data_IF_005514529782
#
_entry.id   IF_005514529782
#
_cell.length_a   1.000
_cell.length_b   1.000
_cell.length_c   1.000
_cell.angle_alpha   90.00
_cell.angle_beta   90.00
_cell.angle_gamma   90.00
#
_symmetry.space_group_name_H-M   'P 1'
#
loop_
_entity.id
_entity.type
_entity.pdbx_description
1 polymer ?
#
# COMPACT_ATOMS: atom_id res chain seq x y z
N UNK A 1 -7.11 -19.41 22.92
CA UNK A 1 -7.82 -18.72 21.45
C UNK A 1 -9.26 -17.69 21.96
N UNK A 2 -8.85 -16.59 22.02
CA UNK A 2 -10.16 -15.95 22.27
C UNK A 2 -11.11 -14.78 20.81
N UNK A 3 -12.14 -15.63 21.24
CA UNK A 3 -13.22 -15.70 20.25
C UNK A 3 -13.71 -13.77 20.17
N UNK A 4 -13.05 -13.45 18.68
CA UNK A 4 -14.00 -11.98 18.30
C UNK A 4 -14.87 -12.06 18.13
N UNK A 5 -16.24 -11.22 18.64
CA UNK A 5 -17.30 -11.56 17.96
C UNK A 5 -17.65 -11.43 16.43
N UNK A 6 -17.84 -11.74 15.40
CA UNK A 6 -18.10 -11.54 14.11
C UNK A 6 -19.88 -11.26 13.72
N UNK A 7 -20.65 -10.07 13.94
CA UNK A 7 -21.45 -10.12 13.62
C UNK A 7 -21.46 -10.00 11.76
N UNK A 8 -22.07 -11.36 11.07
CA UNK A 8 -22.03 -11.71 10.44
C UNK A 8 -23.67 -11.10 9.35
N UNK A 9 -23.57 -10.02 8.49
CA UNK A 9 -24.75 -9.89 7.83
C UNK A 9 -24.78 -10.58 6.22
N UNK A 10 -25.56 -11.24 5.77
CA UNK A 10 -25.66 -12.12 4.53
C UNK A 10 -24.28 -12.32 3.53
N UNK A 11 -23.93 -11.13 3.42
CA UNK A 11 -22.18 -11.43 2.29
C UNK A 11 -21.12 -10.34 2.95
N UNK A 12 -21.58 -9.70 4.29
CA UNK A 12 -20.20 -9.38 5.24
C UNK A 12 -19.94 -9.29 6.60
N UNK A 13 -18.52 -10.12 6.34
CA UNK A 13 -17.95 -10.32 7.92
C UNK A 13 -17.11 -8.37 8.26
N UNK A 14 -18.42 -7.72 9.12
CA UNK A 14 -17.52 -6.98 9.60
C UNK A 14 -16.59 -7.24 10.94
N UNK A 15 -15.18 -7.68 10.58
CA UNK A 15 -14.07 -7.08 11.65
C UNK A 15 -14.13 -5.96 12.39
N UNK A 16 -14.14 -6.27 13.84
CA UNK A 16 -14.35 -4.97 14.50
C UNK A 16 -12.87 -4.66 13.92
N UNK A 17 -12.78 -3.01 13.99
CA UNK A 17 -11.66 -2.19 13.44
C UNK A 17 -10.50 -2.10 14.09
N UNK A 18 -10.25 -3.63 14.63
CA UNK A 18 -9.17 -3.40 15.13
C UNK A 18 -8.38 -5.09 15.23
N UNK A 19 -7.53 -4.81 14.79
CA UNK A 19 -6.96 -6.69 13.87
C UNK A 19 -5.93 -6.67 15.20
N UNK A 20 -5.85 -6.35 16.66
CA UNK A 20 -4.51 -6.26 17.06
C UNK A 20 -3.49 -6.34 17.49
N UNK A 21 -3.30 -5.11 16.76
CA UNK A 21 -1.90 -4.13 16.19
C UNK A 21 -1.92 -3.32 16.70
N UNK A 22 -1.86 -2.21 17.76
CA UNK A 22 -2.02 -1.25 18.34
C UNK A 22 -1.03 -0.25 17.13
N UNK A 23 0.09 -0.62 16.18
CA UNK A 23 0.69 -0.11 15.36
C UNK A 23 1.17 -0.76 14.09
N UNK A 24 2.67 -1.15 13.53
CA UNK A 24 2.45 -2.11 12.42
C UNK A 24 2.46 -3.52 13.61
N UNK A 25 1.88 -4.51 12.03
CA UNK A 25 1.78 -6.11 12.61
C UNK A 25 2.94 -6.48 11.76
N UNK A 26 3.32 -7.31 12.19
CA UNK A 26 4.59 -8.75 11.56
C UNK A 26 4.19 -8.43 10.02
N UNK A 27 4.90 -8.61 8.76
CA UNK A 27 4.78 -8.73 7.51
C UNK A 27 3.79 -10.08 7.29
N UNK A 28 2.71 -9.75 6.54
CA UNK A 28 2.03 -10.78 6.29
C UNK A 28 1.13 -11.67 7.44
N UNK A 29 0.89 -11.32 8.18
CA UNK A 29 -0.50 -11.48 9.74
C UNK A 29 -1.98 -11.78 8.94
N UNK A 30 -1.80 -10.83 7.83
CA UNK A 30 -3.54 -10.82 6.98
C UNK A 30 -3.36 -11.47 5.73
N UNK A 31 -4.75 -11.89 5.23
CA UNK A 31 -4.88 -12.33 4.10
C UNK A 31 -4.47 -11.99 2.67
N UNK A 32 -3.16 -12.45 1.80
CA UNK A 32 -2.64 -12.22 0.59
C UNK A 32 -3.86 -11.40 -0.40
N UNK A 33 -3.61 -10.51 -1.42
CA UNK A 33 -4.59 -10.68 -2.40
C UNK A 33 -4.24 -11.94 -3.08
N UNK A 34 -5.51 -11.85 -4.26
CA UNK A 34 -4.52 -13.43 -5.40
C UNK A 34 -3.96 -13.11 -5.64
N UNK A 35 -2.74 -12.31 -6.25
CA UNK A 35 -1.51 -12.25 -6.69
C UNK A 35 -0.46 -12.66 -5.37
N UNK A 36 -0.62 -12.91 -4.63
CA UNK A 36 -0.07 -13.54 -2.98
C UNK A 36 0.45 -11.97 -2.38
N UNK A 37 0.34 -10.65 -2.49
CA UNK A 37 0.73 -9.66 -2.21
C UNK A 37 0.00 -9.43 -1.00
N UNK A 38 1.62 -9.09 0.45
CA UNK A 38 0.42 -9.19 1.72
C UNK A 38 0.81 -7.35 1.76
N UNK A 39 -0.03 -6.74 3.18
CA UNK A 39 -0.15 -5.80 3.20
C UNK A 39 0.18 -4.63 2.04
N UNK A 40 -0.98 -5.04 1.60
CA UNK A 40 -0.92 -3.61 0.05
C UNK A 40 -2.02 -2.68 0.46
N UNK A 41 -2.86 -2.69 1.86
CA UNK A 41 -3.37 -1.86 2.04
C UNK A 41 -3.91 -1.38 3.78
N UNK A 42 -3.31 -0.59 4.14
CA UNK A 42 -2.69 -0.67 5.40
C UNK A 42 -1.27 -1.22 5.93
N UNK A 43 -0.97 -1.43 7.14
CA UNK A 43 0.24 -1.34 7.95
C UNK A 43 1.25 -0.54 7.74
N UNK A 44 2.02 0.04 6.66
CA UNK A 44 2.92 1.28 6.37
C UNK A 44 2.75 1.61 4.80
N UNK A 45 2.67 3.12 4.64
CA UNK A 45 2.69 3.75 3.60
C UNK A 45 3.86 2.83 2.72
N UNK A 46 3.80 2.48 1.56
CA UNK A 46 5.49 2.36 0.85
C UNK A 46 5.46 3.38 -0.34
N UNK A 47 7.00 3.68 -0.25
CA UNK A 47 7.56 4.48 -1.12
C UNK A 47 7.54 3.67 -2.65
N UNK A 48 7.06 4.66 -3.81
CA UNK A 48 7.34 4.11 -5.13
C UNK A 48 8.49 4.88 -5.46
N UNK A 49 9.39 4.64 -6.58
CA UNK A 49 10.08 4.87 -7.74
C UNK A 49 9.75 6.46 -8.61
N UNK A 50 8.34 6.26 -8.75
CA UNK A 50 7.23 7.43 -9.41
C UNK A 50 7.60 8.43 -8.64
N UNK A 51 8.22 9.58 -9.40
CA UNK A 51 7.78 11.09 -8.96
C UNK A 51 6.29 11.19 -8.73
N UNK A 52 5.56 12.29 -7.58
CA UNK A 52 4.50 12.56 -7.55
C UNK A 52 4.36 13.94 -8.16
N UNK A 53 3.34 13.32 -9.65
CA UNK A 53 2.63 14.36 -10.40
C UNK A 53 0.67 13.97 -10.53
N UNK A 54 0.26 14.70 -11.09
CA UNK A 54 -1.28 14.88 -11.50
C UNK A 54 -1.58 13.65 -12.50
N UNK A 55 -2.14 12.74 -12.50
CA UNK A 55 -2.12 11.46 -13.76
C UNK A 55 -2.84 12.33 -14.99
N UNK A 56 -1.95 12.51 -15.83
CA UNK A 56 -2.35 12.97 -17.10
C UNK A 56 -3.57 11.80 -17.65
N UNK A 57 -4.15 12.57 -18.26
CA UNK A 57 -5.41 12.06 -19.09
C UNK A 57 -5.13 10.74 -20.47
N UNK A 58 -5.70 9.80 -20.48
CA UNK A 58 -5.57 8.70 -20.94
C UNK A 58 -4.33 7.62 -20.74
N UNK A 59 -3.95 6.56 -21.69
CA UNK A 59 -3.40 5.28 -21.09
C UNK A 59 -1.98 5.81 -21.72
N UNK A 60 -0.91 5.74 -20.67
CA UNK A 60 0.40 6.25 -20.43
C UNK A 60 1.09 4.47 -20.21
N UNK A 61 1.56 3.89 -21.35
CA UNK A 61 3.01 2.57 -21.07
C UNK A 61 3.89 3.06 -20.44
N UNK A 62 4.27 2.38 -18.74
CA UNK A 62 5.57 3.16 -18.45
C UNK A 62 5.88 4.11 -17.98
N UNK A 63 5.24 4.87 -17.41
CA UNK A 63 5.35 6.15 -17.10
C UNK A 63 6.94 6.49 -16.76
N UNK A 64 7.62 7.24 -16.98
CA UNK A 64 9.05 7.67 -17.04
C UNK A 64 9.64 8.79 -15.94
N UNK A 65 8.69 8.98 -15.18
CA UNK A 65 8.97 9.81 -13.74
C UNK A 65 10.13 9.65 -12.58
N UNK A 66 11.57 9.17 -12.85
CA UNK A 66 12.01 8.67 -12.33
C UNK A 66 13.63 9.38 -11.79
N UNK A 67 14.12 9.95 -12.00
CA UNK A 67 15.34 10.67 -11.62
C UNK A 67 15.27 11.92 -11.07
N UNK A 68 14.39 13.12 -11.06
CA UNK A 68 14.44 14.12 -10.80
C UNK A 68 13.36 14.79 -10.08
N UNK A 69 11.88 13.46 -9.39
CA UNK A 69 11.35 14.38 -7.87
C UNK A 69 11.44 14.93 -7.10
N UNK A 70 10.90 15.58 -7.21
CA UNK A 70 11.02 16.88 -5.49
C UNK A 70 10.04 16.00 -4.90
N UNK A 71 9.07 15.35 -5.16
CA UNK A 71 8.43 14.91 -4.10
C UNK A 71 7.98 13.19 -4.79
N UNK A 72 8.17 11.73 -3.97
CA UNK A 72 7.88 10.51 -4.29
C UNK A 72 6.54 10.05 -3.99
N UNK A 73 5.96 9.49 -4.65
CA UNK A 73 4.56 8.27 -5.10
C UNK A 73 4.73 7.37 -3.50
N UNK A 74 3.67 7.72 -2.43
CA UNK A 74 3.62 7.06 -1.83
C UNK A 74 2.10 5.83 -2.03
N UNK A 75 2.36 5.15 -1.57
CA UNK A 75 0.92 4.20 -1.88
C UNK A 75 0.67 3.21 -0.23
N UNK A 76 -0.61 2.68 -0.46
CA UNK A 76 -1.12 1.65 0.65
C UNK A 76 -1.81 2.42 2.07
N UNK A 77 -1.69 3.30 2.14
CA UNK A 77 -1.85 3.77 3.66
C UNK A 77 -1.29 3.25 5.07
N UNK A 78 -1.24 3.13 5.73
CA UNK A 78 -0.69 2.82 7.18
C UNK A 78 -1.20 2.27 8.03
N UNK A 79 -0.98 2.15 9.22
CA UNK A 79 -1.89 1.61 10.46
C UNK A 79 -2.43 2.74 10.87
N UNK A 80 -1.94 4.09 11.07
CA UNK A 80 -2.84 5.16 11.54
C UNK A 80 -4.02 5.87 10.38
N UNK A 81 -4.29 5.19 9.59
CA UNK A 81 -4.94 5.63 8.27
C UNK A 81 -6.19 5.05 8.29
N UNK A 82 -7.72 6.12 7.73
CA UNK A 82 -9.07 5.81 7.76
C UNK A 82 -8.88 4.91 6.46
N UNK A 83 -9.80 3.75 6.33
CA UNK A 83 -9.85 2.96 5.35
C UNK A 83 -9.68 3.58 3.76
N UNK A 84 -10.45 4.91 3.65
CA UNK A 84 -10.44 5.59 2.72
C UNK A 84 -8.76 5.45 2.07
N UNK A 85 -8.07 6.00 3.07
CA UNK A 85 -6.60 6.39 2.11
C UNK A 85 -5.92 4.93 2.26
N UNK A 86 -6.33 3.57 2.64
CA UNK A 86 -5.83 2.25 2.37
C UNK A 86 -6.33 1.64 1.17
N UNK A 87 -6.93 2.39 0.50
CA UNK A 87 -7.57 2.08 -1.11
C UNK A 87 -6.02 2.19 -1.96
N UNK A 88 -6.50 0.92 -3.20
CA UNK A 88 -5.20 0.96 -3.75
C UNK A 88 -5.33 2.19 -4.81
N UNK A 89 -6.05 3.16 -5.11
CA UNK A 89 -6.14 3.99 -5.84
C UNK A 89 -5.55 5.26 -5.20
N UNK A 90 -5.66 5.37 -3.86
CA UNK A 90 -5.10 6.47 -2.94
C UNK A 90 -3.61 6.25 -3.22
N UNK A 91 -3.15 7.91 -3.64
CA UNK A 91 -1.92 8.47 -3.74
C UNK A 91 -1.18 9.21 -2.89
N UNK A 92 -0.50 9.38 -2.00
CA UNK A 92 0.21 10.35 -1.14
C UNK A 92 1.86 11.04 -1.56
N UNK A 93 2.05 11.52 -1.38
CA UNK A 93 3.66 12.13 -1.45
C UNK A 93 4.90 12.59 -0.50
N UNK A 94 5.78 12.47 -0.35
CA UNK A 94 6.71 12.95 0.57
C UNK A 94 7.89 13.02 -0.29
N UNK A 95 8.66 14.33 0.79
CA UNK A 95 10.15 14.54 -0.02
C UNK A 95 11.07 13.38 0.17
N UNK A 96 11.88 13.39 -1.20
CA UNK A 96 12.70 11.73 -0.55
C UNK A 96 13.47 11.88 0.62
N UNK A 97 14.03 12.79 1.26
CA UNK A 97 14.51 12.60 2.77
C UNK A 97 13.35 12.23 4.18
N UNK A 98 12.56 12.55 3.42
CA UNK A 98 11.54 12.20 4.26
C UNK A 98 11.21 10.79 5.45
N UNK A 99 10.80 10.53 6.37
CA UNK A 99 11.15 9.68 6.98
C UNK A 99 9.90 10.07 8.01
N UNK A 100 8.84 8.89 8.16
CA UNK A 100 7.89 8.85 9.08
C UNK A 100 7.59 7.32 9.53
N UNK A 101 7.66 7.37 11.40
CA UNK A 101 6.94 5.94 11.90
C UNK A 101 6.38 4.97 11.11
N UNK A 102 5.30 5.39 9.92
CA UNK A 102 4.63 4.62 9.97
C UNK A 102 4.91 4.44 7.72
N UNK A 103 5.95 4.93 7.81
CA UNK A 103 6.31 4.94 6.15
C UNK A 103 7.76 3.49 5.89
N UNK A 104 7.49 2.66 4.83
CA UNK A 104 8.37 1.59 4.34
C UNK A 104 8.37 1.70 2.98
N UNK A 105 9.19 0.48 2.41
CA UNK A 105 8.78 0.74 1.15
C UNK A 105 9.03 -1.33 0.83
N UNK A 106 8.66 -1.64 -0.36
CA UNK A 106 8.78 -2.94 -1.04
C UNK A 106 9.78 -3.02 -2.06
N UNK A 107 10.55 -4.20 -2.19
CA UNK A 107 11.19 -3.78 -3.49
C UNK A 107 10.60 -4.62 -4.74
N UNK A 108 10.93 -4.46 -5.74
CA UNK A 108 10.50 -5.08 -7.13
C UNK A 108 11.68 -5.11 -7.87
N UNK A 109 12.09 -6.51 -8.65
CA UNK A 109 12.79 -7.05 -9.47
C UNK A 109 12.17 -6.85 -10.98
N UNK A 110 12.84 -6.39 -12.14
CA UNK A 110 12.46 -6.59 -13.43
C UNK A 110 13.38 -7.48 -14.07
N UNK A 111 13.03 -8.56 -14.36
CA UNK A 111 13.54 -9.29 -15.56
C UNK A 111 13.42 -8.61 -17.03
N UNK A 112 15.09 -8.72 -17.26
CA UNK A 112 15.10 -8.53 -18.91
C UNK A 112 14.19 -9.40 -19.56
N UNK A 113 13.41 -8.80 -20.51
CA UNK A 113 12.38 -9.76 -21.66
C UNK A 113 13.37 -10.46 -22.05
N UNK A 114 13.06 -12.16 -21.89
CA UNK A 114 13.30 -13.57 -22.64
C UNK A 114 13.69 -13.45 -24.05
N UNK A 115 14.68 -12.75 -24.24
CA UNK A 115 14.92 -13.07 -26.28
C UNK A 115 14.32 -14.85 -26.65
N UNK A 116 13.11 -14.79 -27.26
CA UNK A 116 13.57 -16.44 -27.74
C UNK A 116 14.45 -16.68 -28.69
#
# INVERSE_FOLDING_TARGET
GKKGYSRTTKNWTLVPWYDDYPFTSPVGSFMANPWGLYDMGGNVWQWCADGYDKYQEGYIKDPKDRDNAVRRVLRGGSWCDVPRNCRSARRDDLSPAGRLNDLGFRVVLRFPARTR
#
